data_IF_859643035625
#
_entry.id   IF_859643035625
#
_cell.length_a   1.000
_cell.length_b   1.000
_cell.length_c   1.000
_cell.angle_alpha   90.00
_cell.angle_beta   90.00
_cell.angle_gamma   90.00
#
_symmetry.space_group_name_H-M   'P 1'
#
loop_
_entity.id
_entity.type
_entity.pdbx_description
1 polymer ?
#
# COMPACT_ATOMS: atom_id res chain seq x y z
N UNK A 1 -4.08 -13.34 -7.52
CA UNK A 1 -3.92 -14.02 -6.23
C UNK A 1 -2.38 -13.42 -5.28
N UNK A 2 -1.49 -13.22 -6.57
CA UNK A 2 -0.24 -12.55 -6.34
C UNK A 2 0.13 -11.48 -5.44
N UNK A 3 -1.17 -10.20 -5.63
CA UNK A 3 -1.13 -9.22 -4.39
C UNK A 3 -1.57 -9.57 -2.94
N UNK A 4 -2.20 -10.46 -3.26
CA UNK A 4 -2.70 -10.72 -1.68
C UNK A 4 -1.47 -11.22 -0.83
N UNK A 5 -0.76 -11.96 -1.27
CA UNK A 5 0.59 -12.25 -0.50
C UNK A 5 1.77 -11.27 -0.59
N UNK A 6 1.61 -10.55 -1.41
CA UNK A 6 2.62 -9.11 -1.10
C UNK A 6 1.72 -8.35 -0.08
N UNK A 7 0.77 -7.78 -0.24
CA UNK A 7 0.29 -7.05 0.79
C UNK A 7 0.57 -8.01 2.43
N UNK A 8 0.35 -8.98 2.03
CA UNK A 8 0.21 -9.60 3.86
C UNK A 8 1.69 -9.69 3.94
N UNK A 9 2.44 -9.58 3.14
CA UNK A 9 4.52 -9.38 3.86
C UNK A 9 4.62 -7.54 4.26
N UNK A 10 3.25 -6.91 3.65
CA UNK A 10 3.66 -5.18 3.68
C UNK A 10 3.15 -5.28 5.14
N UNK A 11 2.02 -5.87 5.30
CA UNK A 11 1.27 -5.60 6.91
C UNK A 11 2.37 -6.35 8.03
N UNK A 12 3.17 -7.86 7.51
CA UNK A 12 3.90 -8.12 8.63
C UNK A 12 5.11 -7.83 8.31
N UNK A 13 5.49 -6.89 8.05
CA UNK A 13 7.11 -6.05 7.77
C UNK A 13 6.19 -5.04 8.73
N UNK A 14 5.54 -4.17 8.88
CA UNK A 14 4.82 -2.89 9.20
C UNK A 14 4.55 -3.00 10.81
N UNK A 15 3.83 -4.45 10.96
CA UNK A 15 3.72 -5.01 11.98
C UNK A 15 4.79 -5.17 12.90
N UNK A 16 5.92 -5.55 12.50
CA UNK A 16 7.16 -5.99 13.12
C UNK A 16 8.26 -4.93 13.54
N UNK A 17 7.72 -4.12 12.56
CA UNK A 17 8.64 -2.81 12.52
C UNK A 17 8.16 -1.70 13.77
N UNK A 18 6.52 -1.85 14.21
CA UNK A 18 6.13 -0.81 14.88
C UNK A 18 6.60 -1.77 16.56
N UNK A 19 6.33 -2.80 16.87
CA UNK A 19 7.01 -3.69 17.85
C UNK A 19 8.58 -3.28 18.13
N UNK A 20 9.33 -3.51 17.40
CA UNK A 20 10.50 -2.99 16.94
C UNK A 20 10.96 -1.75 17.89
N UNK A 21 10.19 -0.77 17.14
CA UNK A 21 10.32 0.32 17.62
C UNK A 21 9.76 0.71 19.04
N UNK A 22 9.14 -0.21 19.64
CA UNK A 22 8.48 -0.13 21.14
C UNK A 22 7.03 -0.05 20.84
N UNK A 23 6.43 0.08 19.61
CA UNK A 23 4.64 0.37 19.72
C UNK A 23 3.96 -0.86 19.56
N UNK A 24 2.44 -0.69 19.85
CA UNK A 24 1.63 -1.95 19.31
C UNK A 24 0.64 -2.04 17.97
N UNK A 25 1.12 -2.78 17.15
CA UNK A 25 0.50 -2.38 15.94
C UNK A 25 -1.27 -2.85 16.03
N UNK A 26 -1.96 -2.17 14.95
CA UNK A 26 -3.54 -2.67 15.34
C UNK A 26 -3.66 -3.73 14.45
N UNK A 27 -4.45 -4.58 15.07
CA UNK A 27 -5.23 -5.78 13.68
C UNK A 27 -6.25 -5.07 13.37
N UNK A 28 -6.58 -3.78 13.59
CA UNK A 28 -7.80 -3.71 12.94
C UNK A 28 -7.78 -2.84 11.39
N UNK A 29 -8.41 -3.29 10.35
CA UNK A 29 -8.49 -3.04 9.00
C UNK A 29 -9.00 -1.46 8.78
N UNK A 30 -8.72 -1.03 7.86
CA UNK A 30 -9.56 0.10 7.38
C UNK A 30 -10.69 -0.47 5.93
N UNK A 31 -11.71 0.32 6.67
CA UNK A 31 -12.91 -0.05 6.09
C UNK A 31 -12.75 -0.25 5.01
N UNK A 32 -13.51 -1.28 3.89
CA UNK A 32 -13.37 -1.66 2.79
C UNK A 32 -14.82 -0.82 2.17
N UNK A 33 -14.86 -0.09 1.21
CA UNK A 33 -16.28 0.94 0.83
C UNK A 33 -16.98 -0.53 0.01
N UNK A 34 -18.23 -0.76 0.42
CA UNK A 34 -19.15 -1.59 -1.05
C UNK A 34 -18.60 -0.80 -2.69
N UNK A 35 -18.72 -2.21 -3.42
CA UNK A 35 -18.60 -1.49 -4.96
C UNK A 35 -19.67 -2.33 -5.71
N UNK A 36 -20.85 -1.06 -6.38
CA UNK A 36 -22.00 -1.78 -7.14
C UNK A 36 -21.59 -2.92 -8.70
N UNK A 37 -20.23 -2.46 -8.90
CA UNK A 37 -19.88 -3.16 -10.20
C UNK A 37 -18.15 -2.69 -9.99
N UNK A 38 -17.67 -3.53 -11.45
CA UNK A 38 -16.54 -3.94 -11.64
C UNK A 38 -15.52 -3.05 -11.69
N UNK A 39 -16.57 -2.13 -12.39
CA UNK A 39 -15.58 -0.36 -12.27
C UNK A 39 -15.58 0.55 -11.02
N UNK A 40 -16.38 0.21 -10.34
CA UNK A 40 -16.74 1.18 -9.25
C UNK A 40 -15.83 0.31 -8.41
N UNK A 41 -15.28 -0.95 -8.16
CA UNK A 41 -14.33 -1.70 -7.36
C UNK A 41 -12.82 -1.46 -8.11
N UNK A 42 -12.73 -1.40 -9.29
CA UNK A 42 -11.22 -0.89 -9.80
C UNK A 42 -10.78 0.44 -8.84
N UNK A 43 -11.89 1.72 -9.07
CA UNK A 43 -12.20 3.18 -9.52
C UNK A 43 -11.62 2.82 -7.48
N UNK A 44 -12.25 2.42 -6.67
CA UNK A 44 -11.73 1.99 -5.23
C UNK A 44 -10.58 1.66 -5.21
N UNK A 45 -10.10 0.54 -5.67
CA UNK A 45 -8.88 -0.33 -5.53
C UNK A 45 -7.68 1.20 -6.36
N UNK A 46 -7.64 1.58 -7.27
CA UNK A 46 -6.71 2.59 -7.49
C UNK A 46 -6.65 3.29 -6.55
N UNK A 47 -7.79 4.19 -6.43
CA UNK A 47 -7.46 5.46 -4.91
C UNK A 47 -6.40 4.34 -3.85
N UNK A 48 -7.17 3.03 -3.47
CA UNK A 48 -6.28 2.47 -2.48
C UNK A 48 -5.02 2.40 -2.67
N UNK A 49 -4.56 2.23 -4.10
CA UNK A 49 -2.95 1.74 -4.33
C UNK A 49 -2.71 3.39 -4.54
N UNK A 50 -2.73 4.29 -4.84
CA UNK A 50 -2.61 6.26 -4.88
C UNK A 50 -2.08 6.28 -2.81
N UNK A 51 -3.69 6.29 -2.01
CA UNK A 51 -3.07 6.41 -1.13
C UNK A 51 -1.84 5.28 -0.48
N UNK A 52 -2.03 4.10 -0.91
CA UNK A 52 -0.65 3.62 0.16
C UNK A 52 0.32 3.87 0.03
N UNK A 53 0.56 4.19 -1.93
CA UNK A 53 2.02 4.63 -2.05
C UNK A 53 2.40 6.10 -1.55
N UNK A 54 1.36 6.99 -1.68
CA UNK A 54 1.66 8.52 -0.89
C UNK A 54 1.95 8.33 0.76
N UNK A 55 1.26 7.64 1.53
CA UNK A 55 1.57 6.90 2.91
C UNK A 55 3.02 6.47 3.12
N UNK A 56 3.23 4.95 2.16
CA UNK A 56 4.45 4.83 2.43
C UNK A 56 5.69 5.57 2.16
N UNK A 57 5.71 6.51 0.77
CA UNK A 57 6.44 7.66 0.77
C UNK A 57 6.51 8.92 1.95
N UNK A 58 5.70 9.04 2.31
CA UNK A 58 5.74 10.20 3.80
C UNK A 58 6.74 9.10 4.82
N UNK A 59 6.24 8.00 4.72
CA UNK A 59 7.05 7.25 5.95
C UNK A 59 8.31 7.15 5.66
N UNK A 60 8.40 6.84 4.53
CA UNK A 60 10.03 6.81 3.72
C UNK A 60 11.17 8.06 3.96
N UNK A 61 10.47 9.02 4.12
CA UNK A 61 10.63 10.57 4.26
C UNK A 61 11.16 10.89 6.30
N UNK A 62 10.19 10.77 6.44
CA UNK A 62 10.22 10.56 8.32
C UNK A 62 10.84 9.30 8.69
N UNK A 63 11.39 8.27 7.76
CA UNK A 63 12.37 7.31 8.38
C UNK A 63 13.80 7.32 8.04
N UNK A 64 13.95 8.52 6.84
CA UNK A 64 15.33 9.00 6.41
C UNK A 64 15.74 10.17 7.36
N UNK A 65 14.69 11.05 7.99
CA UNK A 65 14.45 11.82 8.69
C UNK A 65 15.07 11.06 10.15
N UNK A 66 14.18 10.22 10.99
CA UNK A 66 15.13 9.21 11.63
C UNK A 66 15.88 8.60 12.06
N UNK A 67 16.79 8.88 10.51
CA UNK A 67 18.50 7.56 10.62
C UNK A 67 17.96 6.34 10.03
N UNK A 68 16.58 5.69 10.35
CA UNK A 68 16.54 4.22 10.18
C UNK A 68 16.78 3.64 8.87
N UNK A 69 17.59 3.91 7.93
CA UNK A 69 17.90 3.50 6.39
C UNK A 69 17.49 2.15 6.00
N UNK A 70 17.46 1.11 7.12
CA UNK A 70 16.78 0.05 6.50
C UNK A 70 15.41 -0.27 6.09
N UNK A 71 14.71 0.71 6.99
CA UNK A 71 13.27 1.07 7.00
C UNK A 71 12.43 2.16 5.66
N UNK A 72 13.58 3.35 5.77
CA UNK A 72 13.84 3.41 4.13
C UNK A 72 13.70 2.70 2.90
N UNK A 73 14.80 1.81 3.09
CA UNK A 73 14.24 1.26 1.83
C UNK A 73 13.67 0.07 1.41
N UNK A 74 13.33 -0.66 2.94
CA UNK A 74 11.85 -1.09 3.10
C UNK A 74 10.41 -0.17 2.40
N UNK A 75 10.13 0.75 2.91
CA UNK A 75 9.01 1.91 2.65
C UNK A 75 9.09 2.12 1.12
N UNK A 76 10.48 2.35 0.41
CA UNK A 76 10.50 2.50 -0.61
C UNK A 76 10.15 0.91 -1.90
N UNK A 77 10.80 0.13 -1.27
CA UNK A 77 10.40 -1.22 -2.38
C UNK A 77 8.43 -1.16 -2.21
N UNK A 78 8.17 -1.29 -0.90
CA UNK A 78 6.74 -1.05 -0.94
C UNK A 78 5.87 0.13 -2.04
N UNK A 79 6.44 1.56 -1.69
CA UNK A 79 6.48 2.22 -2.84
C UNK A 79 6.42 1.69 -4.57
N UNK A 80 7.13 1.68 -4.44
CA UNK A 80 7.58 0.74 -5.85
C UNK A 80 6.22 -0.19 -6.31
N UNK A 81 5.84 -1.37 -5.76
CA UNK A 81 4.64 -2.15 -5.63
C UNK A 81 3.80 -1.55 -5.42
N UNK A 82 3.59 -0.57 -4.61
CA UNK A 82 2.14 -0.06 -5.47
C UNK A 82 1.78 0.89 -6.60
N UNK A 83 3.00 1.64 -6.88
CA UNK A 83 3.42 2.36 -8.37
C UNK A 83 2.54 1.47 -9.02
N UNK A 84 3.61 -0.14 -9.33
CA UNK A 84 2.86 -0.80 -10.32
C UNK A 84 1.78 -1.08 -10.24
N UNK A 85 0.88 -2.14 -9.23
CA UNK A 85 -0.43 -1.65 -8.68
C UNK A 85 -1.57 -0.84 -9.48
N UNK A 86 -0.74 0.19 -8.79
CA UNK A 86 -1.40 1.38 -9.71
C UNK A 86 -1.98 1.85 -11.33
N UNK A 87 -0.59 1.59 -11.86
CA UNK A 87 -0.39 2.20 -12.67
C UNK A 87 -1.33 0.28 -13.64
N UNK A 88 -0.66 -0.41 -13.35
CA UNK A 88 -1.48 -1.73 -14.02
C UNK A 88 -3.24 -1.17 -13.65
N UNK A 89 -4.27 -0.92 -12.89
CA UNK A 89 -5.37 -0.72 -12.35
C UNK A 89 -5.64 0.74 -13.07
N UNK A 90 -4.90 1.72 -13.30
CA UNK A 90 -4.96 2.67 -14.13
C UNK A 90 -5.28 2.47 -15.63
N UNK A 91 -4.68 1.31 -16.13
CA UNK A 91 -4.53 1.02 -17.41
C UNK A 91 -5.95 0.03 -17.53
N UNK A 92 -6.18 -0.82 -17.44
CA UNK A 92 -7.76 -1.51 -17.24
C UNK A 92 -8.63 -0.28 -16.89
N UNK A 93 -8.77 0.21 -16.22
CA UNK A 93 -9.61 1.21 -16.25
C UNK A 93 -9.88 2.22 -17.21
N UNK A 94 -8.79 2.61 -18.27
CA UNK A 94 -8.15 3.47 -19.51
C UNK A 94 -9.11 2.86 -20.51
N UNK A 95 -8.51 1.25 -20.49
CA UNK A 95 -9.14 0.83 -21.70
C UNK A 95 -10.61 0.29 -21.37
N UNK A 96 -11.16 0.59 -20.53
CA UNK A 96 -12.17 -0.38 -20.07
C UNK A 96 -13.44 -0.11 -21.31
N UNK A 97 -14.06 -1.37 -21.51
CA UNK A 97 -15.22 -0.99 -22.80
C UNK A 97 -16.35 -0.33 -22.63
N UNK A 98 -17.02 0.43 -23.19
CA UNK A 98 -17.61 1.29 -22.98
C UNK A 98 -19.07 0.37 -23.35
#
# INVERSE_FOLDING_TARGET
LTEVADEQLHAQFLANKIVALGGEPTTVAAPVPPAKNNREMLEAVLKAEKKAAAGYSQRAQEAEAFGDKGLVVQLEDMVRDESGHSEETARILQDWPL
#
